data_IF_940539446769
#
_entry.id   IF_940539446769
#
_cell.length_a   1.000
_cell.length_b   1.000
_cell.length_c   1.000
_cell.angle_alpha   90.00
_cell.angle_beta   90.00
_cell.angle_gamma   90.00
#
_symmetry.space_group_name_H-M   'P 1'
#
loop_
_entity.id
_entity.type
_entity.pdbx_description
1 polymer ?
#
# COMPACT_ATOMS: atom_id res chain seq x y z
N UNK A 1 46.48 -13.36 -30.65
CA UNK A 1 45.74 -12.85 -29.69
C UNK A 1 44.44 -12.42 -29.12
N UNK A 2 44.20 -13.60 -28.12
CA UNK A 2 42.62 -13.66 -27.92
C UNK A 2 42.08 -12.77 -26.59
N UNK A 3 41.19 -11.41 -26.94
CA UNK A 3 40.84 -10.71 -25.55
C UNK A 3 39.80 -11.65 -25.28
N UNK A 4 39.99 -12.08 -23.90
CA UNK A 4 38.93 -12.74 -22.97
C UNK A 4 37.92 -11.08 -22.55
N UNK A 5 36.71 -10.85 -22.85
CA UNK A 5 35.82 -10.12 -22.04
C UNK A 5 35.10 -10.75 -20.88
N UNK A 6 36.06 -10.41 -19.86
CA UNK A 6 35.09 -10.95 -18.58
C UNK A 6 34.08 -9.31 -18.71
N UNK A 7 32.66 -10.03 -18.61
CA UNK A 7 31.12 -9.53 -18.66
C UNK A 7 31.05 -9.40 -17.28
N UNK A 8 31.11 -8.35 -16.54
CA UNK A 8 30.83 -7.66 -14.86
C UNK A 8 29.13 -8.18 -15.14
N UNK A 9 28.63 -9.39 -14.52
CA UNK A 9 27.40 -9.48 -14.39
C UNK A 9 27.34 -8.32 -13.13
N UNK A 10 26.61 -7.19 -13.60
CA UNK A 10 25.71 -5.97 -12.39
C UNK A 10 25.02 -6.61 -11.86
N UNK A 11 24.96 -6.38 -10.49
CA UNK A 11 24.11 -6.90 -9.13
C UNK A 11 22.71 -6.53 -9.68
N UNK A 12 21.89 -7.69 -9.65
CA UNK A 12 20.04 -6.82 -9.41
C UNK A 12 20.26 -6.14 -8.53
N UNK A 13 19.49 -4.72 -8.25
CA UNK A 13 19.28 -4.70 -7.11
C UNK A 13 17.66 -5.09 -6.78
N UNK A 14 17.34 -6.22 -6.22
CA UNK A 14 15.87 -6.57 -6.11
C UNK A 14 14.94 -5.26 -5.43
N UNK A 15 13.89 -5.29 -6.09
CA UNK A 15 12.75 -4.42 -5.55
C UNK A 15 11.90 -4.84 -4.53
N UNK A 16 12.16 -4.43 -3.34
CA UNK A 16 11.04 -4.38 -2.17
C UNK A 16 9.79 -4.31 -2.74
N UNK A 17 9.29 -5.60 -2.55
CA UNK A 17 7.20 -5.24 -3.28
C UNK A 17 6.39 -5.56 -2.06
N UNK A 18 5.54 -4.98 -2.02
CA UNK A 18 4.10 -5.59 -0.85
C UNK A 18 2.92 -5.38 -1.56
N UNK A 19 2.06 -6.22 -1.44
CA UNK A 19 0.39 -6.71 -1.38
C UNK A 19 -0.30 -6.12 -0.46
N UNK A 20 -0.91 -5.45 -0.19
CA UNK A 20 -2.01 -5.45 0.56
C UNK A 20 -3.48 -5.86 0.56
N UNK A 21 -4.15 -5.75 1.44
CA UNK A 21 -5.98 -6.27 1.47
C UNK A 21 -6.09 -5.40 2.81
N UNK A 22 -7.75 -4.48 2.74
CA UNK A 22 -7.96 -4.51 3.89
C UNK A 22 -9.12 -5.50 4.33
N UNK A 23 -9.65 -5.30 5.63
CA UNK A 23 -10.34 -5.94 6.26
C UNK A 23 -11.94 -5.22 6.85
N UNK A 24 -11.07 -4.15 6.60
CA UNK A 24 -12.79 -2.77 7.02
C UNK A 24 -12.15 -1.72 5.73
N UNK A 25 -13.98 -1.05 5.93
CA UNK A 25 -13.58 0.60 4.45
C UNK A 25 -13.64 1.00 5.64
N UNK A 26 -13.46 2.54 5.82
CA UNK A 26 -13.16 3.60 6.42
C UNK A 26 -13.36 4.18 5.14
N UNK A 27 -14.05 5.23 5.08
CA UNK A 27 -14.93 6.47 4.35
C UNK A 27 -14.51 7.95 5.42
N UNK A 28 -13.63 8.97 4.60
CA UNK A 28 -13.33 10.22 5.41
C UNK A 28 -13.81 11.53 4.72
N UNK A 29 -14.33 12.07 5.09
CA UNK A 29 -14.93 13.71 4.32
C UNK A 29 -15.59 14.37 5.50
N UNK A 30 -15.70 15.35 5.18
CA UNK A 30 -16.02 16.60 6.00
C UNK A 30 -15.45 16.81 7.28
N UNK A 31 -14.20 16.39 7.12
CA UNK A 31 -13.85 15.99 8.50
C UNK A 31 -13.75 14.87 9.26
N UNK A 32 -14.61 14.20 9.65
CA UNK A 32 -15.00 13.04 10.14
C UNK A 32 -14.86 11.85 8.91
N UNK A 33 -14.18 10.39 9.75
CA UNK A 33 -14.44 9.13 9.32
C UNK A 33 -15.61 8.22 9.77
N UNK A 34 -16.13 7.33 9.02
CA UNK A 34 -16.83 6.35 9.16
C UNK A 34 -16.55 4.97 8.71
N UNK A 35 -16.66 3.89 9.10
CA UNK A 35 -16.66 2.55 8.85
C UNK A 35 -17.72 2.30 8.09
N UNK A 36 -17.55 1.52 7.11
CA UNK A 36 -18.67 0.92 6.34
C UNK A 36 -19.65 -0.07 7.02
N UNK A 37 -20.92 -0.48 6.52
CA UNK A 37 -21.21 -1.28 7.67
C UNK A 37 -21.27 -2.58 7.06
N UNK A 38 -21.64 -3.96 8.20
CA UNK A 38 -21.37 -5.47 7.36
C UNK A 38 -22.05 -5.35 5.71
N UNK A 39 -21.54 -6.47 5.29
CA UNK A 39 -21.75 -6.00 3.64
C UNK A 39 -21.39 -4.77 2.67
N UNK A 40 -21.38 -3.88 3.15
CA UNK A 40 -21.12 -2.31 2.67
C UNK A 40 -19.26 -1.99 1.72
N UNK A 41 -18.61 -3.05 2.32
CA UNK A 41 -17.13 -2.80 2.33
C UNK A 41 -16.63 -3.20 0.79
N UNK A 42 -16.19 -2.28 0.14
CA UNK A 42 -15.37 -2.44 -1.10
C UNK A 42 -14.02 -3.53 -0.91
N UNK A 43 -13.85 -4.32 -1.34
CA UNK A 43 -12.46 -4.88 -1.26
C UNK A 43 -11.79 -4.31 -1.90
N UNK A 44 -10.59 -3.84 -1.45
CA UNK A 44 -9.53 -3.21 -1.59
C UNK A 44 -7.89 -3.45 -1.87
N UNK A 45 -7.25 -3.66 -3.05
CA UNK A 45 -5.83 -4.19 -3.14
C UNK A 45 -5.33 -3.38 -3.56
N UNK A 46 -3.67 -3.37 -2.23
CA UNK A 46 -3.03 -2.28 -2.68
C UNK A 46 -1.56 -2.97 -3.10
N UNK A 47 -1.17 -2.44 -4.18
CA UNK A 47 0.53 -2.91 -4.33
C UNK A 47 1.41 -1.95 -4.56
N UNK A 48 2.75 -1.70 -3.70
CA UNK A 48 3.69 -0.59 -3.77
C UNK A 48 4.85 -1.20 -3.65
N UNK A 49 5.53 -0.72 -3.94
CA UNK A 49 7.43 -0.65 -3.64
C UNK A 49 7.95 0.14 -3.71
N UNK A 50 9.35 -0.41 -3.01
CA UNK A 50 10.38 0.71 -2.43
C UNK A 50 11.39 1.56 -3.87
N UNK A 51 11.04 1.25 -5.22
CA UNK A 51 10.91 1.78 -6.20
C UNK A 51 10.10 2.93 -6.20
N UNK A 52 9.13 3.17 -5.75
CA UNK A 52 8.14 4.14 -5.49
C UNK A 52 6.70 3.86 -6.59
N UNK A 53 7.07 2.92 -7.33
CA UNK A 53 5.71 2.10 -7.88
C UNK A 53 4.35 1.85 -6.71
N UNK A 54 3.46 1.82 -7.51
CA UNK A 54 2.08 1.79 -6.44
C UNK A 54 0.40 1.59 -7.22
N UNK A 55 0.04 0.95 -7.11
CA UNK A 55 -1.46 0.43 -7.63
C UNK A 55 -1.97 0.24 -6.71
N UNK A 56 -3.88 1.50 -6.55
CA UNK A 56 -4.96 1.15 -5.56
C UNK A 56 -5.88 0.44 -6.32
N UNK A 57 -6.59 -0.43 -6.43
CA UNK A 57 -7.73 -1.32 -6.98
C UNK A 57 -8.32 -1.15 -6.17
N UNK A 58 -9.62 -0.48 -6.59
CA UNK A 58 -10.92 -0.55 -5.84
C UNK A 58 -12.18 -1.10 -7.47
N UNK A 59 -13.49 -1.50 -6.89
CA UNK A 59 -14.38 -1.86 -7.87
C UNK A 59 -13.88 -2.35 -9.39
N UNK A 60 -13.82 -1.61 -10.45
CA UNK A 60 -13.39 -2.28 -11.49
C UNK A 60 -12.40 -1.80 -12.08
N UNK A 61 -11.49 -0.76 -11.49
CA UNK A 61 -10.15 -0.17 -11.68
C UNK A 61 -9.32 -0.18 -10.76
N UNK A 62 -8.32 0.73 -11.15
CA UNK A 62 -7.23 0.72 -10.39
C UNK A 62 -6.49 2.56 -10.19
N UNK A 63 -5.89 2.75 -9.33
CA UNK A 63 -5.21 3.99 -9.63
C UNK A 63 -3.49 3.78 -9.44
N UNK A 64 -2.99 3.83 -10.36
CA UNK A 64 -1.59 3.20 -11.16
C UNK A 64 -0.91 4.10 -11.46
N UNK A 65 0.17 4.01 -11.29
CA UNK A 65 1.61 4.80 -11.49
C UNK A 65 3.09 4.43 -10.11
N UNK A 66 3.07 5.35 -10.33
CA UNK A 66 4.27 6.22 -9.74
C UNK A 66 4.68 7.02 -8.51
N UNK A 67 5.57 7.25 -7.65
CA UNK A 67 5.36 8.15 -6.26
C UNK A 67 6.98 8.40 -6.18
N UNK A 68 6.60 8.68 -5.04
CA UNK A 68 7.96 8.89 -3.95
C UNK A 68 8.14 7.94 -3.28
N UNK A 69 9.09 6.72 -3.05
CA UNK A 69 9.62 5.91 -1.93
C UNK A 69 10.44 6.81 -1.57
N UNK A 70 10.41 6.63 0.59
CA UNK A 70 11.03 7.22 1.56
C UNK A 70 10.93 6.42 2.73
N UNK A 71 11.65 5.69 3.17
CA UNK A 71 12.00 4.91 4.55
C UNK A 71 12.81 4.61 4.98
N UNK A 72 12.72 3.92 6.13
CA UNK A 72 14.40 2.69 6.90
C UNK A 72 14.52 1.40 6.76
N UNK A 73 14.44 0.49 7.65
CA UNK A 73 14.64 -0.66 8.40
C UNK A 73 13.51 -0.96 8.69
N UNK A 74 12.78 -0.26 8.99
CA UNK A 74 11.46 0.17 9.66
C UNK A 74 9.95 0.40 8.91
N UNK A 75 10.21 1.54 8.12
CA UNK A 75 8.93 1.91 7.74
C UNK A 75 9.14 2.48 6.39
N UNK A 76 8.28 1.94 5.44
CA UNK A 76 8.26 2.42 4.27
C UNK A 76 7.36 3.67 3.98
N UNK A 77 6.94 4.86 3.19
CA UNK A 77 6.36 5.49 2.33
C UNK A 77 6.10 5.64 0.87
N UNK A 78 5.53 5.44 0.65
CA UNK A 78 4.97 5.70 -0.63
C UNK A 78 4.18 6.52 -1.17
N UNK A 79 4.22 7.97 -1.65
CA UNK A 79 3.00 8.67 -1.93
C UNK A 79 3.30 9.32 -3.19
N UNK A 80 1.74 9.51 -3.69
CA UNK A 80 2.16 9.64 -5.43
C UNK A 80 0.39 11.06 -5.53
N UNK A 81 0.72 11.44 -6.63
CA UNK A 81 -0.29 12.74 -6.54
C UNK A 81 -1.15 12.14 -8.00
N UNK A 82 -2.16 12.90 -8.25
CA UNK A 82 -2.60 12.37 -9.53
C UNK A 82 -2.75 11.11 -10.35
N UNK A 83 -2.78 10.00 -9.60
CA UNK A 83 -2.77 8.97 -10.10
C UNK A 83 -4.08 8.43 -11.22
N UNK A 84 -3.86 8.44 -12.62
CA UNK A 84 -5.11 8.46 -13.33
C UNK A 84 -5.63 6.90 -12.97
N UNK A 85 -7.01 6.50 -13.06
CA UNK A 85 -7.97 5.88 -12.87
C UNK A 85 -8.14 4.87 -13.84
N UNK A 86 -7.55 3.49 -14.04
CA UNK A 86 -7.74 2.45 -15.13
C UNK A 86 -8.69 2.48 -15.91
N UNK A 87 -10.13 2.55 -15.74
CA UNK A 87 -10.91 2.55 -16.52
C UNK A 87 -12.01 3.91 -16.33
N UNK A 88 -11.53 4.88 -15.98
CA UNK A 88 -12.35 6.36 -15.95
C UNK A 88 -12.07 6.39 -17.90
N UNK A 89 -12.96 7.15 -17.87
CA UNK A 89 -13.58 7.90 -19.13
C UNK A 89 -12.27 9.13 -19.45
N UNK A 90 -11.96 9.32 -20.31
CA UNK A 90 -11.05 10.42 -20.99
C UNK A 90 -11.41 12.04 -20.67
N UNK A 91 -12.75 11.65 -21.30
CA UNK A 91 -13.54 13.46 -20.80
C UNK A 91 -14.18 13.41 -19.40
N UNK A 92 -13.78 12.36 -18.57
CA UNK A 92 -14.39 12.18 -16.98
C UNK A 92 -13.32 11.82 -16.17
N UNK A 93 -12.08 12.38 -16.01
CA UNK A 93 -11.26 11.66 -15.55
C UNK A 93 -11.30 11.58 -13.83
N UNK A 94 -10.80 10.55 -13.56
CA UNK A 94 -10.62 10.24 -11.28
C UNK A 94 -9.50 10.29 -11.07
N UNK A 95 -8.72 11.16 -11.06
CA UNK A 95 -7.48 10.70 -10.54
C UNK A 95 -7.68 10.62 -8.84
N UNK A 96 -6.42 10.20 -8.32
CA UNK A 96 -6.36 10.23 -6.77
C UNK A 96 -4.98 10.69 -6.78
N UNK A 97 -5.00 11.36 -5.29
CA UNK A 97 -3.58 11.43 -4.38
C UNK A 97 -3.37 10.31 -3.71
N UNK A 98 -2.64 9.38 -3.21
CA UNK A 98 -2.33 8.36 -2.74
C UNK A 98 -1.29 8.55 -1.89
N UNK A 99 -1.09 8.40 -0.59
CA UNK A 99 -0.35 7.62 0.49
C UNK A 99 -0.27 6.23 1.09
N UNK A 100 1.03 5.63 1.27
CA UNK A 100 1.06 4.50 2.09
C UNK A 100 2.06 4.49 3.15
N UNK A 101 2.17 4.09 4.35
CA UNK A 101 2.92 4.09 5.40
C UNK A 101 2.77 2.59 6.01
N UNK A 102 4.02 2.21 5.29
CA UNK A 102 3.84 0.69 5.89
C UNK A 102 4.79 0.88 7.29
N UNK A 103 4.66 -0.21 8.06
CA UNK A 103 5.64 -0.59 9.25
C UNK A 103 5.81 -2.11 9.03
N UNK A 104 7.42 -2.45 8.68
CA UNK A 104 7.59 -3.70 8.09
C UNK A 104 7.86 -4.57 9.25
N UNK A 105 7.48 -4.19 10.42
CA UNK A 105 7.78 -5.56 11.29
C UNK A 105 6.12 -5.65 11.45
N UNK A 106 5.37 -5.46 11.36
CA UNK A 106 4.30 -5.61 11.96
C UNK A 106 3.56 -6.43 10.55
N UNK A 107 3.82 -5.95 9.62
CA UNK A 107 2.78 -5.84 8.23
C UNK A 107 2.01 -5.70 7.91
N UNK A 108 1.51 -4.10 8.40
CA UNK A 108 -0.14 -3.24 8.91
C UNK A 108 0.76 -2.58 7.89
N UNK A 109 -0.23 -1.94 6.90
CA UNK A 109 0.13 -0.27 6.47
C UNK A 109 -1.10 0.34 6.39
N UNK A 110 -1.10 1.70 6.62
CA UNK A 110 -2.27 2.82 6.39
C UNK A 110 -1.65 3.43 4.77
N UNK A 111 -3.14 3.45 4.34
CA UNK A 111 -3.77 3.87 2.64
C UNK A 111 -4.88 5.37 3.29
N UNK A 112 -3.77 6.48 2.43
CA UNK A 112 -4.94 6.89 2.41
C UNK A 112 -4.97 7.54 0.83
N UNK A 113 -6.23 7.70 0.35
CA UNK A 113 -6.32 7.28 -1.11
C UNK A 113 -7.97 7.86 -1.65
N UNK A 114 -8.61 8.93 -2.32
CA UNK A 114 -9.79 9.30 -2.60
C UNK A 114 -11.26 8.94 -1.40
N UNK A 115 -10.72 9.81 -0.31
CA UNK A 115 -11.61 9.20 0.52
C UNK A 115 -11.43 8.20 1.71
N UNK A 116 -10.53 7.23 0.87
CA UNK A 116 -10.59 5.84 1.87
C UNK A 116 -9.10 6.43 2.74
N UNK A 117 -9.16 5.76 4.44
CA UNK A 117 -8.54 6.00 5.38
C UNK A 117 -8.23 4.27 6.17
N UNK A 118 -7.70 3.64 5.27
CA UNK A 118 -7.54 1.81 5.98
C UNK A 118 -6.54 1.40 6.70
N UNK A 119 -6.28 0.96 6.94
CA UNK A 119 -5.52 0.11 7.44
C UNK A 119 -5.24 -1.46 6.71
N UNK A 120 -4.32 -1.43 6.82
CA UNK A 120 -4.22 -2.72 5.35
C UNK A 120 -3.44 -4.22 6.41
N UNK A 121 -3.52 -5.20 5.71
CA UNK A 121 -2.70 -6.20 6.15
C UNK A 121 -2.01 -6.66 4.99
N UNK A 122 -0.63 -6.42 5.25
CA UNK A 122 0.22 -6.93 3.82
C UNK A 122 1.14 -8.08 3.66
N UNK A 123 1.99 -8.49 2.80
CA UNK A 123 2.76 -9.54 2.68
C UNK A 123 3.59 -8.82 1.28
N UNK A 124 4.96 -9.50 1.96
CA UNK A 124 6.16 -9.01 1.13
C UNK A 124 6.62 -9.89 0.24
N UNK A 125 6.63 -9.08 -1.22
CA UNK A 125 6.58 -9.95 -2.45
C UNK A 125 8.13 -10.26 -2.73
N UNK A 126 8.92 -11.07 -2.30
CA UNK A 126 10.48 -11.01 -2.58
C UNK A 126 10.55 -12.19 -3.97
N UNK A 127 11.86 -12.17 -4.33
CA UNK A 127 12.11 -12.53 -5.60
C UNK A 127 12.53 -13.79 -5.42
N UNK A 128 12.26 -14.71 -4.15
CA UNK A 128 11.92 -16.22 -3.93
C UNK A 128 12.78 -16.57 -2.79
N UNK A 129 11.09 -16.78 -1.74
CA UNK A 129 11.77 -17.78 -0.91
C UNK A 129 12.00 -17.54 0.94
N UNK A 130 11.38 -16.06 1.14
CA UNK A 130 11.41 -16.02 2.65
C UNK A 130 10.47 -15.31 2.57
N UNK A 131 9.00 -15.70 2.15
CA UNK A 131 8.33 -14.64 2.76
C UNK A 131 7.94 -14.86 4.20
N UNK A 132 8.33 -13.32 4.95
CA UNK A 132 8.30 -13.14 6.70
C UNK A 132 6.60 -14.02 6.65
N UNK A 133 6.48 -14.58 7.40
CA UNK A 133 5.33 -15.54 8.34
C UNK A 133 5.19 -14.48 9.50
N UNK A 134 4.02 -13.56 8.89
CA UNK A 134 3.49 -12.44 10.35
C UNK A 134 3.56 -13.06 11.30
N UNK A 135 4.46 -12.34 12.47
CA UNK A 135 4.39 -12.83 13.82
C UNK A 135 3.00 -12.69 14.24
N UNK A 136 2.52 -13.97 14.89
CA UNK A 136 1.60 -14.29 15.62
C UNK A 136 0.90 -13.13 16.81
N UNK A 137 0.55 -11.85 16.34
CA UNK A 137 0.78 -10.74 17.54
C UNK A 137 -0.51 -10.69 17.65
N UNK A 138 -1.02 -11.10 18.61
CA UNK A 138 -2.90 -10.69 19.66
C UNK A 138 -2.16 -9.07 19.72
N UNK A 139 -3.12 -8.59 18.82
CA UNK A 139 -3.47 -7.04 19.09
C UNK A 139 -4.33 -6.81 19.97
N UNK A 140 -3.81 -6.12 21.37
CA UNK A 140 -4.72 -5.60 22.13
C UNK A 140 -6.02 -4.63 21.42
N UNK A 141 -7.16 -4.87 21.73
CA UNK A 141 -8.11 -3.80 21.42
C UNK A 141 -7.67 -2.63 22.25
N UNK A 142 -7.54 -1.28 21.50
CA UNK A 142 -7.50 -0.10 22.22
C UNK A 142 -8.78 0.00 22.90
N UNK A 143 -9.31 -0.01 24.17
CA UNK A 143 -10.80 -0.05 25.52
C UNK A 143 -10.43 1.43 24.79
N UNK A 144 -11.86 2.03 24.21
CA UNK A 144 -11.91 3.74 24.46
C UNK A 144 -12.21 4.04 26.08
N UNK A 145 -11.16 5.01 25.85
CA UNK A 145 -10.42 5.45 27.70
C UNK A 145 -12.11 7.14 27.73
N UNK A 146 -13.06 6.46 27.97
CA UNK A 146 -14.19 7.59 28.22
C UNK A 146 -13.65 8.92 29.35
N UNK A 147 -13.31 10.14 28.77
CA UNK A 147 -12.95 10.96 29.92
C UNK A 147 -13.75 11.00 30.95
N UNK A 148 -13.73 11.08 32.42
CA UNK A 148 -14.55 10.94 33.75
C UNK A 148 -14.58 12.55 33.65
N UNK A 149 -16.26 12.73 33.58
CA UNK A 149 -16.33 13.94 33.73
C UNK A 149 -17.61 14.17 35.47
#
# INVERSE_FOLDING_TARGET
>A
MAALMAGMAMPAFAVESWHCRNDLEIRCGGGSCAVAGEGESTPLSVAFADDGAISVCAYTGCWDGRGRADGDDRYLTVSARGLPFSTAPEDAPRPADVAVLLDRETSVALLHADGFALPLHCVGVGDGGRGRTPSSGTYPVLHDRTPDG
#
